data_IF_072337551806
#
_entry.id   IF_072337551806
#
_cell.length_a   1.000
_cell.length_b   1.000
_cell.length_c   1.000
_cell.angle_alpha   90.00
_cell.angle_beta   90.00
_cell.angle_gamma   90.00
#
_symmetry.space_group_name_H-M   'P 1'
#
loop_
_entity.id
_entity.type
_entity.pdbx_description
1 polymer ?
#
# COMPACT_ATOMS: atom_id res chain seq x y z
N UNK A 1 6.99 -8.61 -4.71
CA UNK A 1 6.80 -7.72 -3.53
C UNK A 1 4.94 -7.09 -3.21
N UNK A 2 4.48 -7.27 -2.34
CA UNK A 2 2.93 -7.62 -1.78
C UNK A 2 2.60 -5.74 -2.12
N UNK A 3 3.61 -5.12 -1.35
CA UNK A 3 3.08 -3.41 -1.38
C UNK A 3 2.91 -2.95 -2.92
N UNK A 4 4.20 -3.47 -3.58
CA UNK A 4 4.65 -2.50 -4.74
C UNK A 4 3.05 -3.03 -5.97
N UNK A 5 2.80 -4.54 -5.72
CA UNK A 5 1.59 -5.21 -6.65
C UNK A 5 0.70 -3.86 -6.07
N UNK A 6 0.31 -3.71 -4.93
CA UNK A 6 -0.51 -3.03 -4.75
C UNK A 6 -0.97 -1.57 -4.94
N UNK A 7 0.33 -0.82 -5.37
CA UNK A 7 0.73 0.61 -5.45
C UNK A 7 0.74 0.09 -7.51
N UNK A 8 1.49 -0.94 -8.70
CA UNK A 8 0.74 -0.70 -9.55
C UNK A 8 -0.71 -1.19 -9.72
N UNK A 9 -1.38 -1.79 -8.71
CA UNK A 9 -2.89 -1.57 -9.08
C UNK A 9 -3.45 -0.48 -8.68
N UNK A 10 -3.05 0.15 -7.55
CA UNK A 10 -3.94 1.39 -7.59
C UNK A 10 -3.68 2.56 -8.65
N UNK A 11 -2.43 2.47 -9.16
CA UNK A 11 -1.98 3.26 -10.51
C UNK A 11 -2.70 2.93 -11.88
N UNK A 12 -3.08 1.89 -11.47
CA UNK A 12 -4.04 1.27 -12.67
C UNK A 12 -5.35 1.90 -12.65
N UNK A 13 -5.80 1.47 -11.62
CA UNK A 13 -7.04 1.65 -11.51
C UNK A 13 -7.44 3.13 -11.40
N UNK A 14 -6.35 4.39 -10.69
CA UNK A 14 -6.15 5.26 -11.05
C UNK A 14 -6.02 6.29 -12.24
N UNK A 15 -5.61 5.70 -13.09
CA UNK A 15 -5.06 6.62 -14.53
C UNK A 15 -5.73 6.16 -15.65
N UNK A 16 -7.11 5.00 -15.60
CA UNK A 16 -7.65 4.43 -16.76
C UNK A 16 -7.77 3.32 -16.62
N UNK A 17 -7.86 2.20 -16.00
CA UNK A 17 -8.51 1.55 -15.27
C UNK A 17 -7.62 -0.10 -15.86
N UNK A 18 -8.27 -1.06 -16.18
CA UNK A 18 -7.67 -2.04 -16.57
C UNK A 18 -6.38 -2.33 -18.00
N UNK A 19 -7.11 -1.03 -18.61
CA UNK A 19 -6.36 -1.16 -20.08
C UNK A 19 -5.67 0.06 -20.21
N UNK A 20 -6.52 1.68 -19.83
CA UNK A 20 -5.96 2.61 -20.54
C UNK A 20 -4.89 2.85 -19.19
N UNK A 21 -5.17 2.42 -18.10
CA UNK A 21 -4.06 3.23 -17.60
C UNK A 21 -2.51 2.51 -17.55
N UNK A 22 -2.06 1.57 -18.42
CA UNK A 22 -1.07 1.09 -18.54
C UNK A 22 0.00 2.18 -19.14
N UNK A 23 -0.68 3.07 -20.26
CA UNK A 23 0.04 4.26 -20.92
C UNK A 23 0.85 5.13 -19.55
N UNK A 24 0.17 4.96 -18.43
CA UNK A 24 0.53 5.98 -17.29
C UNK A 24 1.64 5.33 -16.85
N UNK A 25 1.67 3.89 -16.41
CA UNK A 25 2.87 3.49 -16.03
C UNK A 25 3.78 3.00 -16.69
N UNK A 26 3.49 2.86 -18.48
CA UNK A 26 5.02 3.36 -19.24
C UNK A 26 5.53 4.24 -18.95
N UNK A 27 4.87 5.29 -19.36
CA UNK A 27 5.26 6.83 -18.63
C UNK A 27 5.90 6.89 -17.57
N UNK A 28 5.29 6.63 -16.44
CA UNK A 28 5.86 6.58 -15.39
C UNK A 28 7.36 5.68 -14.96
N UNK A 29 7.79 4.31 -15.88
CA UNK A 29 8.57 3.97 -15.93
C UNK A 29 9.86 4.38 -16.53
N UNK A 30 9.74 5.16 -18.11
CA UNK A 30 10.52 6.15 -18.62
C UNK A 30 10.87 6.79 -17.66
N UNK A 31 10.13 8.02 -16.74
CA UNK A 31 10.81 9.01 -15.71
C UNK A 31 11.68 8.48 -14.70
N UNK A 32 11.70 7.20 -14.38
CA UNK A 32 12.61 6.16 -13.75
C UNK A 32 14.40 5.76 -14.27
N UNK A 33 14.22 6.30 -15.60
CA UNK A 33 15.31 6.30 -16.01
C UNK A 33 15.99 4.55 -15.99
N UNK A 34 14.86 3.57 -15.71
CA UNK A 34 15.24 2.27 -15.89
C UNK A 34 15.61 2.07 -14.12
N UNK A 35 15.38 2.99 -13.05
CA UNK A 35 15.62 2.50 -12.07
C UNK A 35 14.38 1.73 -11.05
N UNK A 36 14.46 0.70 -11.25
CA UNK A 36 13.96 -0.05 -9.84
C UNK A 36 14.73 -0.31 -8.63
N UNK A 37 13.84 -0.08 -7.87
CA UNK A 37 14.59 -0.64 -6.32
C UNK A 37 14.28 -2.35 -6.37
N UNK A 38 14.83 -3.18 -5.64
CA UNK A 38 14.83 -4.30 -5.13
C UNK A 38 13.76 -4.82 -3.66
N UNK A 39 13.62 -3.70 -2.77
CA UNK A 39 12.57 -3.26 -1.94
C UNK A 39 11.78 -2.13 -1.86
N UNK A 40 10.28 -2.10 -1.61
CA UNK A 40 9.59 -1.70 -1.04
C UNK A 40 10.27 -0.76 0.05
N UNK A 41 10.93 -0.88 0.50
CA UNK A 41 11.35 -0.59 2.30
C UNK A 41 12.50 0.93 1.92
N UNK A 42 13.42 0.07 0.27
CA UNK A 42 14.09 1.31 0.12
C UNK A 42 14.08 2.34 -0.24
N UNK A 43 12.77 2.05 -0.65
CA UNK A 43 11.95 3.29 -1.43
C UNK A 43 12.09 4.85 -0.44
N UNK A 44 11.26 4.62 0.41
CA UNK A 44 11.12 5.70 1.17
C UNK A 44 12.36 6.18 2.45
N UNK A 45 13.59 5.41 2.27
CA UNK A 45 14.63 5.40 3.22
C UNK A 45 15.84 6.55 2.32
N UNK A 46 15.61 6.03 0.67
CA UNK A 46 16.87 7.08 -0.14
C UNK A 46 15.83 8.20 -0.73
N UNK A 47 14.66 8.69 -0.56
CA UNK A 47 14.21 9.93 -0.62
C UNK A 47 14.88 10.52 0.51
N UNK A 48 14.62 9.96 1.86
CA UNK A 48 15.04 10.72 3.12
C UNK A 48 16.70 11.17 3.15
N UNK A 49 17.22 9.79 2.78
CA UNK A 49 18.60 10.14 2.67
C UNK A 49 19.32 11.35 1.38
N UNK A 50 18.13 11.57 0.64
CA UNK A 50 18.74 12.43 -0.45
C UNK A 50 19.18 11.91 -1.77
N UNK A 51 18.81 10.45 -1.31
CA UNK A 51 19.76 10.04 -3.05
C UNK A 51 18.30 10.25 -3.86
N UNK A 52 16.98 9.98 -4.07
CA UNK A 52 16.05 10.46 -4.92
C UNK A 52 14.77 11.97 -4.18
N UNK A 53 14.67 12.43 -5.16
CA UNK A 53 13.94 13.24 -4.95
C UNK A 53 12.51 12.99 -4.35
N UNK A 54 11.77 12.29 -5.32
CA UNK A 54 10.15 11.16 -4.92
C UNK A 54 10.58 9.82 -4.71
N UNK A 55 9.62 9.64 -4.04
CA UNK A 55 9.12 7.79 -3.98
C UNK A 55 7.76 7.41 -3.74
N UNK A 56 7.05 6.26 -4.47
CA UNK A 56 6.09 5.56 -3.88
C UNK A 56 6.10 4.90 -3.28
N UNK A 57 5.49 4.89 -2.20
CA UNK A 57 5.33 4.23 -0.54
C UNK A 57 4.01 3.92 -0.35
N UNK A 58 4.08 2.65 0.90
CA UNK A 58 3.03 2.99 1.31
C UNK A 58 2.89 4.15 2.92
N UNK A 59 1.50 4.27 3.05
CA UNK A 59 1.32 5.34 4.13
C UNK A 59 2.01 5.06 5.89
N UNK A 60 2.49 3.55 6.02
CA UNK A 60 2.98 3.54 7.78
C UNK A 60 4.26 3.90 7.04
N UNK A 61 5.03 4.02 6.25
CA UNK A 61 6.37 3.82 5.91
C UNK A 61 6.45 5.39 5.44
N UNK A 62 5.27 6.24 5.12
CA UNK A 62 5.46 7.65 4.93
C UNK A 62 5.53 8.43 6.06
N UNK A 63 4.60 7.69 7.21
CA UNK A 63 4.09 8.78 8.69
C UNK A 63 5.37 8.66 9.46
N UNK A 64 6.32 7.98 8.76
CA UNK A 64 8.00 7.41 9.88
C UNK A 64 8.86 9.06 9.31
N UNK A 65 7.98 9.93 8.67
CA UNK A 65 8.98 10.78 8.25
C UNK A 65 7.76 11.90 8.66
N UNK A 66 6.79 12.12 9.62
CA UNK A 66 5.61 13.09 9.59
C UNK A 66 6.06 14.07 10.39
N UNK A 67 7.24 14.06 11.53
CA UNK A 67 8.12 14.94 11.88
C UNK A 67 9.54 15.24 11.33
N UNK A 68 9.50 15.12 10.47
CA UNK A 68 11.29 15.31 9.16
C UNK A 68 10.88 16.82 8.51
N UNK A 69 11.88 17.54 9.14
CA UNK A 69 11.91 18.80 8.59
C UNK A 69 12.29 18.92 7.36
N UNK A 70 13.47 17.73 6.77
CA UNK A 70 13.92 17.66 4.99
C UNK A 70 12.87 17.24 3.97
N UNK A 71 12.12 16.05 4.72
CA UNK A 71 11.30 15.13 3.96
C UNK A 71 10.06 15.02 4.42
N UNK A 72 8.88 14.73 3.60
CA UNK A 72 7.29 15.30 4.10
C UNK A 72 7.10 13.81 2.78
N UNK A 73 5.00 13.80 3.25
CA UNK A 73 4.53 12.91 2.36
C UNK A 73 3.61 13.69 1.83
N UNK A 74 2.80 13.47 0.89
CA UNK A 74 1.38 13.69 0.64
C UNK A 74 0.59 12.49 -0.07
N UNK A 75 -0.94 12.64 0.02
CA UNK A 75 -2.14 11.82 -0.56
C UNK A 75 -2.16 11.67 -2.07
N UNK A 76 -1.84 11.42 -3.37
CA UNK A 76 -1.85 12.09 -4.86
C UNK A 76 -3.13 12.12 -4.44
N UNK A 77 -3.66 13.66 -5.19
CA UNK A 77 -4.90 13.93 -5.41
C UNK A 77 -5.40 13.44 -6.67
N UNK A 78 -5.07 12.50 -7.52
CA UNK A 78 -5.63 12.12 -7.99
C UNK A 78 -6.13 10.44 -8.20
N UNK A 79 -5.57 10.17 -6.68
CA UNK A 79 -6.28 9.30 -5.54
C UNK A 79 -5.11 8.28 -5.46
N UNK A 80 -5.69 7.57 -4.14
CA UNK A 80 -4.88 6.66 -3.76
C UNK A 80 -5.81 5.02 -3.32
N UNK A 81 -5.01 3.88 -2.75
CA UNK A 81 -5.98 3.22 -2.37
C UNK A 81 -6.07 2.59 -0.72
N UNK A 82 -6.47 2.47 -0.04
CA UNK A 82 -6.88 1.74 1.31
C UNK A 82 -6.94 0.57 0.90
N UNK A 83 -6.07 -0.19 0.91
CA UNK A 83 -5.86 -2.16 1.24
C UNK A 83 -6.37 -2.42 2.48
N UNK A 84 -6.78 -2.94 2.88
CA UNK A 84 -6.60 -3.79 4.56
C UNK A 84 -5.86 -5.01 4.45
N UNK A 85 -4.86 -5.74 5.41
CA UNK A 85 -4.46 -6.78 5.29
C UNK A 85 -5.09 -7.62 5.79
N UNK A 86 -5.36 -8.92 5.20
CA UNK A 86 -6.04 -9.52 5.94
C UNK A 86 -5.63 -10.91 6.80
N UNK A 87 -5.97 -11.35 7.51
CA UNK A 87 -5.87 -12.53 8.31
C UNK A 87 -7.01 -13.29 8.12
N UNK A 88 -6.57 -14.63 8.13
CA UNK A 88 -7.16 -15.88 8.00
C UNK A 88 -6.87 -17.16 8.55
N UNK A 89 -7.97 -18.29 9.25
CA UNK A 89 -7.83 -19.49 9.60
C UNK A 89 -7.14 -20.55 8.37
N UNK A 90 -6.19 -21.35 9.08
CA UNK A 90 -5.93 -22.23 7.81
C UNK A 90 -7.08 -23.26 8.26
N UNK A 91 -7.65 -23.96 7.37
CA UNK A 91 -8.28 -25.26 7.48
C UNK A 91 -7.47 -26.08 8.15
N UNK A 92 -7.94 -26.85 8.95
CA UNK A 92 -7.42 -27.76 9.31
C UNK A 92 -6.08 -27.23 10.69
N UNK A 93 -6.03 -26.20 11.09
CA UNK A 93 -4.71 -26.09 11.64
C UNK A 93 -4.68 -26.46 13.06
N UNK A 94 -3.95 -27.15 13.06
CA UNK A 94 -3.17 -28.32 14.58
C UNK A 94 -4.23 -27.64 15.90
N UNK A 95 -4.04 -26.29 15.74
CA UNK A 95 -4.28 -24.90 16.86
C UNK A 95 -5.66 -24.57 16.69
N UNK A 96 -6.90 -24.63 15.90
CA UNK A 96 -7.79 -24.26 15.88
C UNK A 96 -8.71 -23.27 16.73
N UNK A 97 -8.38 -23.63 18.05
CA UNK A 97 -9.17 -22.73 19.21
C UNK A 97 -8.27 -21.52 19.09
N UNK A 98 -6.86 -21.76 19.24
CA UNK A 98 -6.09 -20.64 19.29
C UNK A 98 -5.86 -19.62 18.45
N UNK A 99 -5.89 -19.90 17.25
CA UNK A 99 -6.03 -19.38 15.89
C UNK A 99 -7.13 -18.99 15.84
N UNK A 100 -8.61 -19.01 16.21
CA UNK A 100 -9.81 -18.06 16.23
C UNK A 100 -9.13 -16.92 17.71
N UNK A 101 -8.98 -17.26 18.66
CA UNK A 101 -8.59 -16.16 19.79
C UNK A 101 -7.44 -15.19 19.25
N UNK A 102 -6.49 -15.54 18.39
CA UNK A 102 -5.58 -14.65 17.82
C UNK A 102 -6.06 -14.02 16.83
N UNK A 103 -7.40 -14.47 16.27
CA UNK A 103 -7.96 -13.31 14.78
C UNK A 103 -9.16 -12.65 16.20
N UNK A 104 -9.40 -12.79 17.03
CA UNK A 104 -10.06 -11.97 18.10
C UNK A 104 -9.17 -10.84 18.43
N UNK A 105 -8.19 -11.70 18.97
CA UNK A 105 -7.15 -10.55 19.53
C UNK A 105 -6.82 -9.37 18.48
N UNK A 106 -6.29 -9.33 17.17
CA UNK A 106 -5.82 -8.57 16.42
C UNK A 106 -6.58 -8.09 15.79
N UNK A 107 -7.81 -8.01 16.00
CA UNK A 107 -9.24 -7.42 15.52
C UNK A 107 -10.18 -6.66 16.89
N UNK A 108 -9.10 -6.82 17.83
CA UNK A 108 -9.88 -6.24 19.44
C UNK A 108 -9.53 -4.60 18.97
N UNK A 109 -10.56 -3.60 19.17
CA UNK A 109 -10.43 -2.79 19.46
C UNK A 109 -9.03 -2.30 20.11
N UNK A 110 -8.64 -2.68 21.57
CA UNK A 110 -7.54 -2.38 22.57
C UNK A 110 -6.09 -2.58 21.24
N UNK A 111 -6.12 -3.80 20.58
CA UNK A 111 -5.00 -4.11 19.87
C UNK A 111 -5.19 -3.23 18.96
N UNK A 112 -5.89 -2.60 17.83
CA UNK A 112 -6.27 -2.28 16.96
C UNK A 112 -5.67 -0.59 17.38
N UNK A 113 -5.94 -0.20 18.58
CA UNK A 113 -5.96 1.11 19.38
C UNK A 113 -4.50 1.49 18.81
N UNK A 114 -3.59 0.41 19.75
CA UNK A 114 -2.28 0.10 20.01
C UNK A 114 -1.23 0.24 18.66
N UNK A 115 -2.43 -0.39 17.68
CA UNK A 115 -1.52 -0.66 16.11
C UNK A 115 -1.83 1.08 15.52
N UNK A 116 -2.56 1.62 16.00
CA UNK A 116 -2.48 3.24 15.33
C UNK A 116 -1.63 3.76 16.21
N UNK A 117 -1.53 3.95 17.32
CA UNK A 117 -1.11 5.02 18.31
C UNK A 117 0.65 4.78 18.39
N UNK A 118 1.37 2.95 18.19
CA UNK A 118 2.65 2.94 18.22
C UNK A 118 3.24 2.24 16.84
N UNK A 119 2.29 2.45 15.95
CA UNK A 119 3.14 1.69 14.24
C UNK A 119 2.27 2.83 13.12
N UNK A 120 1.13 3.57 13.22
CA UNK A 120 0.67 4.53 12.75
C UNK A 120 -0.02 3.52 11.50
N UNK A 121 -0.41 2.38 12.03
CA UNK A 121 -1.44 1.79 10.88
C UNK A 121 -2.67 2.13 11.09
N UNK A 122 -3.61 2.22 9.96
CA UNK A 122 -5.07 2.81 9.89
C UNK A 122 -5.77 1.46 10.53
N UNK A 123 -6.56 1.29 11.69
CA UNK A 123 -7.45 0.73 11.69
C UNK A 123 -8.60 0.50 10.80
N UNK A 124 -9.12 -1.06 11.24
CA UNK A 124 -10.15 -1.63 10.06
C UNK A 124 -11.46 -1.29 10.80
N UNK A 125 -11.43 -1.21 12.15
CA UNK A 125 -12.49 -0.58 13.05
C UNK A 125 -13.22 0.68 12.76
N UNK A 126 -14.12 1.06 12.41
CA UNK A 126 -14.88 2.24 12.88
C UNK A 126 -15.32 3.42 14.04
N UNK A 127 -15.45 2.27 14.86
CA UNK A 127 -15.61 2.87 16.38
C UNK A 127 -13.67 3.38 17.25
N UNK A 128 -12.85 3.29 16.70
CA UNK A 128 -11.58 3.91 16.96
C UNK A 128 -11.16 5.36 15.96
N UNK A 129 -11.23 6.33 17.25
CA UNK A 129 -10.35 7.80 16.92
C UNK A 129 -8.95 7.37 16.16
N UNK A 130 -8.33 7.75 14.96
CA UNK A 130 -7.78 7.71 14.32
C UNK A 130 -6.21 9.27 14.52
N UNK A 131 -5.39 8.50 15.07
CA UNK A 131 -4.24 9.66 15.94
C UNK A 131 -2.98 9.84 14.37
N UNK A 132 -2.42 10.90 14.04
CA UNK A 132 -1.50 10.90 13.56
C UNK A 132 -1.24 10.52 11.88
N UNK A 133 -2.68 10.84 11.50
CA UNK A 133 -2.82 10.23 10.24
C UNK A 133 -4.35 10.90 9.68
N UNK A 134 -4.03 11.44 8.35
CA UNK A 134 -5.72 11.63 7.46
C UNK A 134 -6.57 11.14 7.95
N UNK A 135 -8.17 11.59 7.81
CA UNK A 135 -8.96 10.72 8.13
C UNK A 135 -9.72 10.04 6.45
N UNK A 136 -9.30 9.29 6.74
CA UNK A 136 -10.24 8.50 4.95
C UNK A 136 -11.46 9.12 4.12
N UNK A 137 -12.15 9.98 5.01
CA UNK A 137 -13.16 11.04 4.24
C UNK A 137 -12.62 12.01 3.61
N UNK A 138 -11.05 12.85 3.90
CA UNK A 138 -10.37 13.34 3.58
C UNK A 138 -9.61 12.89 1.87
N UNK A 139 -9.09 11.71 2.18
CA UNK A 139 -8.46 10.90 1.08
C UNK A 139 -9.16 10.90 -0.13
N UNK A 140 -8.77 11.06 -1.56
CA UNK A 140 -9.28 10.25 -2.48
C UNK A 140 -9.36 8.78 -2.23
N UNK A 141 -10.11 8.24 -2.79
CA UNK A 141 -9.73 6.45 -3.08
C UNK A 141 -10.47 6.46 -4.60
N UNK A 142 -9.33 5.04 -5.01
CA UNK A 142 -9.88 4.95 -6.00
C UNK A 142 -10.57 3.68 -6.10
N UNK A 143 -11.69 2.82 -6.93
CA UNK A 143 -11.66 1.83 -6.61
C UNK A 143 -11.50 0.97 -6.82
N UNK A 144 -10.85 0.10 -5.50
CA UNK A 144 -9.63 -0.60 -6.13
C UNK A 144 -10.51 -2.19 -6.00
N UNK A 145 -10.48 -3.07 -6.99
CA UNK A 145 -11.06 -3.88 -7.51
C UNK A 145 -10.06 -5.36 -7.07
N UNK A 146 -10.43 -5.75 -5.81
CA UNK A 146 -9.50 -6.84 -5.23
C UNK A 146 -9.84 -8.24 -6.20
N UNK A 147 -10.70 -8.54 -6.57
CA UNK A 147 -11.34 -9.89 -7.08
C UNK A 147 -10.57 -9.91 -8.58
N UNK A 148 -10.37 -8.60 -9.31
CA UNK A 148 -9.66 -8.91 -10.61
C UNK A 148 -8.11 -9.10 -10.21
N UNK A 149 -7.92 -7.62 -9.41
CA UNK A 149 -6.38 -7.66 -9.04
C UNK A 149 -5.66 -9.27 -8.15
N UNK A 150 -6.82 -10.47 -7.79
CA UNK A 150 -6.35 -11.73 -6.99
C UNK A 150 -6.17 -12.19 -8.88
N UNK A 151 -6.98 -12.41 -9.39
CA UNK A 151 -6.99 -13.42 -10.50
C UNK A 151 -6.43 -13.02 -11.71
N UNK A 152 -6.33 -12.21 -12.03
CA UNK A 152 -5.40 -11.47 -12.99
C UNK A 152 -3.21 -11.44 -12.75
N UNK A 153 -3.57 -11.48 -11.17
CA UNK A 153 -2.08 -10.97 -11.11
C UNK A 153 -0.94 -11.69 -11.95
N UNK A 154 -1.11 -12.84 -12.11
CA UNK A 154 0.05 -13.43 -13.08
C UNK A 154 0.57 -12.68 -14.71
N UNK A 155 -0.85 -12.60 -14.99
CA UNK A 155 -0.66 -11.76 -16.55
C UNK A 155 -0.66 -10.21 -15.85
N UNK A 156 -0.55 -9.38 -14.78
CA UNK A 156 -0.09 -8.42 -14.87
C UNK A 156 1.14 -7.95 -14.58
N UNK A 157 1.65 -8.73 -13.82
CA UNK A 157 3.07 -8.96 -13.50
C UNK A 157 3.84 -9.33 -14.37
N UNK A 158 3.33 -10.28 -15.55
CA UNK A 158 4.04 -10.60 -16.83
C UNK A 158 3.88 -9.17 -18.05
N UNK A 159 2.68 -8.60 -17.93
CA UNK A 159 2.92 -7.32 -18.71
C UNK A 159 3.88 -6.01 -18.05
N UNK A 160 3.94 -5.98 -17.10
CA UNK A 160 4.58 -4.37 -15.86
C UNK A 160 5.93 -5.56 -16.02
N UNK A 161 6.47 -6.61 -16.42
CA UNK A 161 7.89 -7.13 -16.66
C UNK A 161 8.26 -6.94 -17.86
N UNK A 162 7.59 -7.11 -19.22
CA UNK A 162 7.89 -7.02 -20.59
C UNK A 162 8.24 -4.89 -20.74
N UNK A 163 7.06 -4.27 -20.22
CA UNK A 163 7.53 -2.75 -20.16
C UNK A 163 8.99 -2.56 -19.28
N UNK A 164 9.55 -3.25 -18.38
CA UNK A 164 10.86 -3.29 -17.75
C UNK A 164 11.73 -3.63 -18.59
N UNK A 165 12.22 -4.61 -19.51
CA UNK A 165 13.01 -5.32 -20.77
C UNK A 165 13.03 -4.41 -21.87
N UNK A 166 11.77 -3.63 -22.17
CA UNK A 166 12.06 -2.27 -23.44
C UNK A 166 12.88 -1.54 -23.29
#
# INVERSE_FOLDING_TARGET
>A
SGSAYTQLITMLLGHGGKEDGWEFIEKLYDNLDGKILDSSGKCHKMVADGEFHVGITIEKSALLYAENDSVGFIYPEDGTSAVPDGISLIKGAPNEENAKIFIDFVTSKEFQEQQNKNWGRRPVRNDIEIEGMAKLSDIKLVDYDFDWAANEKEAIIERFNDIMVD
#
